data_IF_206845438102
#
_entry.id   IF_206845438102
#
_cell.length_a   1.000
_cell.length_b   1.000
_cell.length_c   1.000
_cell.angle_alpha   90.00
_cell.angle_beta   90.00
_cell.angle_gamma   90.00
#
_symmetry.space_group_name_H-M   'P 1'
#
loop_
_entity.id
_entity.type
_entity.pdbx_description
1 polymer ?
#
# COMPACT_ATOMS: atom_id res chain seq x y z
N UNK A 1 -32.34 -14.74 -40.01
CA UNK A 1 -30.70 -13.48 -40.16
C UNK A 1 -30.65 -12.43 -39.12
N UNK A 2 -29.83 -12.76 -37.93
CA UNK A 2 -29.69 -11.74 -37.23
C UNK A 2 -29.25 -10.78 -38.19
N UNK A 3 -29.42 -9.47 -37.62
CA UNK A 3 -29.36 -8.05 -38.71
C UNK A 3 -27.66 -7.69 -38.18
N UNK A 4 -27.00 -7.28 -38.86
CA UNK A 4 -25.73 -6.55 -37.94
C UNK A 4 -25.80 -5.90 -37.15
N UNK A 5 -26.66 -5.16 -37.01
CA UNK A 5 -27.64 -3.68 -36.22
C UNK A 5 -27.84 -4.32 -34.65
N UNK A 6 -28.10 -5.74 -34.63
CA UNK A 6 -28.79 -7.05 -33.24
C UNK A 6 -27.20 -7.45 -32.94
N UNK A 7 -26.13 -7.82 -33.89
CA UNK A 7 -24.95 -8.40 -33.61
C UNK A 7 -24.36 -7.43 -32.94
N UNK A 8 -24.18 -6.16 -33.57
CA UNK A 8 -23.14 -5.07 -32.96
C UNK A 8 -23.54 -4.77 -31.43
N UNK A 9 -25.04 -4.24 -30.87
CA UNK A 9 -25.81 -3.70 -29.87
C UNK A 9 -25.41 -5.17 -28.62
N UNK A 10 -25.50 -6.58 -28.94
CA UNK A 10 -25.67 -7.32 -27.86
C UNK A 10 -23.55 -7.61 -27.46
N UNK A 11 -22.67 -7.15 -28.68
CA UNK A 11 -21.67 -7.41 -28.38
C UNK A 11 -21.25 -6.06 -27.78
N UNK A 12 -22.17 -5.22 -27.71
CA UNK A 12 -21.71 -3.96 -27.02
C UNK A 12 -22.27 -3.94 -25.44
N UNK A 13 -23.21 -4.91 -24.63
CA UNK A 13 -23.49 -5.12 -23.82
C UNK A 13 -22.62 -6.07 -23.33
N UNK A 14 -21.84 -6.98 -23.72
CA UNK A 14 -20.87 -7.75 -23.02
C UNK A 14 -19.95 -6.96 -22.53
N UNK A 15 -19.78 -5.87 -23.09
CA UNK A 15 -18.02 -5.38 -23.23
C UNK A 15 -17.80 -4.55 -21.44
N UNK A 16 -19.13 -4.52 -20.71
CA UNK A 16 -18.92 -3.83 -19.35
C UNK A 16 -18.04 -4.42 -18.62
N UNK A 17 -17.07 -5.42 -18.39
CA UNK A 17 -16.62 -6.30 -17.42
C UNK A 17 -15.53 -7.18 -17.17
N UNK A 18 -14.51 -6.18 -17.55
CA UNK A 18 -12.77 -6.42 -17.30
C UNK A 18 -11.85 -5.41 -17.25
N UNK A 19 -12.40 -3.57 -16.09
CA UNK A 19 -11.59 -3.15 -15.66
C UNK A 19 -10.87 -3.55 -14.41
N UNK A 20 -9.91 -4.14 -14.41
CA UNK A 20 -9.38 -4.79 -13.37
C UNK A 20 -8.52 -3.44 -13.08
N UNK A 21 -9.04 -3.01 -11.95
CA UNK A 21 -7.58 -1.49 -11.25
C UNK A 21 -6.44 -2.08 -11.49
N UNK A 22 -5.75 -1.31 -11.44
CA UNK A 22 -4.24 -1.50 -11.22
C UNK A 22 -3.80 -2.17 -9.60
N UNK A 23 -2.78 -3.29 -10.08
CA UNK A 23 -2.29 -3.90 -8.56
C UNK A 23 -1.58 -2.64 -7.80
N UNK A 24 -2.01 -2.46 -6.49
CA UNK A 24 -1.18 -1.73 -5.60
C UNK A 24 0.52 -1.21 -5.46
N UNK A 25 1.04 -0.25 -5.67
CA UNK A 25 2.36 -0.22 -5.79
C UNK A 25 2.71 -0.77 -4.54
N UNK A 26 4.30 -1.54 -4.82
CA UNK A 26 5.03 -2.26 -3.55
C UNK A 26 5.01 -1.65 -2.43
N UNK A 27 5.13 -2.09 -1.44
CA UNK A 27 5.78 -1.69 -0.25
C UNK A 27 7.11 -0.91 -0.59
N UNK A 28 7.65 0.40 0.22
CA UNK A 28 9.07 0.71 -0.10
C UNK A 28 9.37 0.74 1.57
N UNK A 29 11.01 0.30 1.76
CA UNK A 29 11.45 0.75 3.02
C UNK A 29 11.70 1.90 3.06
N UNK A 30 11.46 3.02 4.34
CA UNK A 30 11.63 4.26 4.52
C UNK A 30 12.52 4.11 5.91
N UNK A 31 13.30 5.11 6.29
CA UNK A 31 13.52 5.28 7.81
C UNK A 31 12.34 5.94 8.22
N UNK A 32 12.05 5.16 9.63
CA UNK A 32 11.09 5.41 10.42
C UNK A 32 11.00 6.82 10.73
N UNK A 33 11.76 7.95 10.18
CA UNK A 33 11.79 9.38 10.85
C UNK A 33 11.00 10.07 9.68
N UNK A 34 10.65 9.78 8.52
CA UNK A 34 9.96 9.68 7.08
C UNK A 34 8.42 9.98 7.68
N UNK A 35 7.81 8.60 8.16
CA UNK A 35 6.53 8.75 8.80
C UNK A 35 6.12 8.98 10.08
N UNK A 36 7.07 8.61 11.04
CA UNK A 36 6.85 8.43 12.58
C UNK A 36 8.05 9.39 13.25
N UNK A 37 6.92 10.17 14.64
CA UNK A 37 7.85 10.65 15.87
C UNK A 37 7.47 10.11 16.78
N UNK A 38 8.90 10.00 17.66
CA UNK A 38 8.62 9.52 19.17
C UNK A 38 7.97 10.30 19.78
N UNK A 39 7.08 9.46 20.37
CA UNK A 39 6.12 10.36 21.64
C UNK A 39 6.74 10.12 23.33
N UNK A 40 7.70 9.17 23.44
CA UNK A 40 7.77 8.91 24.67
C UNK A 40 8.98 8.09 24.57
N UNK A 41 9.93 8.47 25.95
CA UNK A 41 11.16 7.95 26.12
C UNK A 41 12.54 7.51 25.06
N UNK A 42 12.40 8.76 24.14
CA UNK A 42 13.68 8.87 23.23
C UNK A 42 14.72 8.10 23.36
N UNK A 43 15.10 8.45 24.52
CA UNK A 43 16.21 7.44 25.03
C UNK A 43 15.90 5.55 24.89
N UNK A 44 14.62 5.00 24.66
CA UNK A 44 14.38 4.03 24.60
C UNK A 44 14.34 3.12 23.23
N UNK A 45 14.58 4.39 21.82
CA UNK A 45 13.86 3.91 21.20
C UNK A 45 16.20 3.93 20.31
N UNK A 46 16.30 2.81 19.79
CA UNK A 46 17.25 2.38 19.15
C UNK A 46 17.31 2.44 17.51
N UNK A 47 17.70 3.49 17.06
CA UNK A 47 17.80 3.29 15.19
C UNK A 47 19.28 2.36 14.88
N UNK A 48 18.49 1.18 14.10
CA UNK A 48 19.58 0.47 13.53
C UNK A 48 19.57 0.85 11.93
N UNK A 49 20.73 0.94 11.06
CA UNK A 49 21.10 0.98 10.00
C UNK A 49 20.08 2.65 9.32
N UNK A 50 20.33 3.33 9.58
CA UNK A 50 19.89 4.79 9.64
C UNK A 50 18.47 5.14 10.02
N UNK A 51 17.75 4.21 10.78
CA UNK A 51 16.70 4.10 11.30
C UNK A 51 15.52 3.23 10.24
N UNK A 52 15.96 2.39 9.15
CA UNK A 52 15.21 1.32 8.85
C UNK A 52 14.70 0.23 9.72
N UNK A 53 15.46 0.38 10.31
CA UNK A 53 14.88 -0.94 11.32
C UNK A 53 14.93 0.39 12.89
N UNK A 54 14.26 -0.07 13.95
CA UNK A 54 13.97 0.36 15.18
C UNK A 54 13.48 -0.81 15.93
N UNK A 55 14.07 -0.29 17.25
CA UNK A 55 14.33 -1.38 18.25
C UNK A 55 13.54 -0.66 19.40
N UNK A 56 12.01 -0.88 20.30
CA UNK A 56 11.68 -0.10 21.23
C UNK A 56 12.20 -0.78 22.51
N UNK A 57 13.03 -0.09 23.63
CA UNK A 57 13.69 -0.98 24.69
C UNK A 57 12.15 -0.71 25.81
N UNK A 58 12.54 -1.57 26.75
CA UNK A 58 11.74 -1.67 27.99
C UNK A 58 12.39 -2.03 29.22
N UNK A 59 12.52 -1.11 29.81
CA UNK A 59 13.35 -1.32 31.46
C UNK A 59 12.00 -0.62 32.34
N UNK A 60 12.72 -0.68 33.73
CA UNK A 60 11.83 -0.35 35.02
C UNK A 60 11.69 1.28 34.82
N UNK A 61 12.71 1.76 34.22
CA UNK A 61 12.79 3.50 34.20
C UNK A 61 11.91 3.58 33.06
N UNK A 62 12.00 3.51 31.89
CA UNK A 62 10.81 3.40 31.10
C UNK A 62 11.51 2.57 29.37
#
# INVERSE_FOLDING_TARGET
>A
MASALTVMFLGFFLWPSVTNAAAPRKPIDVPFQKNYVPTWAQEHIKYINGGTEVQLVLDKST
#
